data_IF_988697331174
#
_entry.id   IF_988697331174
#
_cell.length_a   1.000
_cell.length_b   1.000
_cell.length_c   1.000
_cell.angle_alpha   90.00
_cell.angle_beta   90.00
_cell.angle_gamma   90.00
#
_symmetry.space_group_name_H-M   'P 1'
#
loop_
_entity.id
_entity.type
_entity.pdbx_description
1 polymer ?
#
# COMPACT_ATOMS: atom_id res chain seq x y z
N UNK A 1 16.03 1.15 -8.66
CA UNK A 1 14.51 0.68 -8.86
C UNK A 1 14.34 1.09 -10.59
N UNK A 2 14.15 -0.31 -11.06
CA UNK A 2 13.79 -0.50 -12.40
C UNK A 2 12.05 0.49 -12.45
N UNK A 3 11.80 0.93 -14.23
CA UNK A 3 10.79 1.25 -13.98
C UNK A 3 9.89 0.51 -14.87
N UNK A 4 8.25 0.56 -14.77
CA UNK A 4 7.29 0.04 -15.22
C UNK A 4 7.70 0.00 -16.53
N UNK A 5 8.05 0.97 -16.79
CA UNK A 5 7.73 1.66 -19.10
C UNK A 5 9.02 1.03 -19.02
N UNK A 6 10.21 0.24 -18.89
CA UNK A 6 10.70 -0.24 -19.07
C UNK A 6 10.94 -1.99 -19.63
N UNK A 7 9.69 -2.40 -19.02
CA UNK A 7 9.27 -3.82 -19.27
C UNK A 7 7.67 -4.17 -19.85
N UNK A 8 6.53 -2.63 -19.57
CA UNK A 8 5.56 -2.87 -19.50
C UNK A 8 4.98 -1.40 -20.42
N UNK A 9 4.38 -2.32 -21.57
CA UNK A 9 3.44 -1.07 -22.37
C UNK A 9 1.66 -0.75 -22.33
N UNK A 10 1.88 0.62 -22.28
CA UNK A 10 -0.06 1.16 -21.95
C UNK A 10 -0.67 0.96 -23.31
N UNK A 11 -1.84 0.69 -23.33
CA UNK A 11 -2.52 0.55 -24.95
C UNK A 11 -2.80 2.32 -25.35
N UNK A 12 -2.98 3.14 -24.31
CA UNK A 12 -3.41 4.30 -24.34
C UNK A 12 -2.12 5.08 -23.72
N UNK A 13 -2.15 6.53 -23.72
CA UNK A 13 -1.14 7.46 -23.47
C UNK A 13 -2.04 7.75 -21.69
N UNK A 14 -1.31 7.78 -21.18
CA UNK A 14 -1.42 8.22 -19.55
C UNK A 14 0.11 8.69 -18.22
N UNK A 15 -0.51 9.08 -17.84
CA UNK A 15 0.73 10.06 -16.68
C UNK A 15 2.10 8.58 -16.93
N UNK A 16 3.07 8.93 -16.92
CA UNK A 16 4.10 7.99 -16.63
C UNK A 16 4.37 7.35 -15.36
N UNK A 17 4.12 7.89 -14.52
CA UNK A 17 4.01 7.32 -12.73
C UNK A 17 3.25 6.98 -12.28
N UNK A 18 1.92 6.40 -13.58
CA UNK A 18 0.91 5.45 -13.26
C UNK A 18 1.49 3.74 -13.75
N UNK A 19 2.30 4.08 -14.92
CA UNK A 19 3.00 2.96 -16.03
C UNK A 19 4.12 2.92 -14.71
N UNK A 20 4.96 3.71 -14.38
CA UNK A 20 6.23 2.78 -13.99
C UNK A 20 6.54 2.64 -12.87
N UNK A 21 4.92 2.95 -11.40
CA UNK A 21 4.93 2.59 -10.36
C UNK A 21 4.76 0.99 -10.24
N UNK A 22 5.45 0.17 -9.32
CA UNK A 22 5.17 -1.38 -8.93
C UNK A 22 5.72 -1.41 -7.64
N UNK A 23 5.31 -2.22 -7.29
CA UNK A 23 5.58 -3.00 -5.59
C UNK A 23 6.88 -4.05 -5.65
N UNK A 24 7.70 -3.19 -5.30
CA UNK A 24 9.12 -4.05 -5.20
C UNK A 24 9.36 -4.84 -3.92
N UNK A 25 10.50 -5.73 -3.49
CA UNK A 25 10.09 -6.07 -2.12
C UNK A 25 11.87 -6.02 -1.99
N UNK A 26 12.77 -5.53 -2.70
CA UNK A 26 14.19 -5.39 -2.21
C UNK A 26 14.52 -3.93 -1.59
N UNK A 27 14.53 -3.85 -0.42
CA UNK A 27 14.42 -2.75 0.62
C UNK A 27 15.88 -3.14 1.30
N UNK A 28 16.39 -1.66 1.22
CA UNK A 28 17.97 -1.64 1.54
C UNK A 28 18.16 -1.85 3.03
N UNK A 29 17.09 -1.83 4.24
CA UNK A 29 16.93 -1.40 5.54
C UNK A 29 17.52 0.22 5.84
N UNK A 30 17.75 0.83 5.02
CA UNK A 30 18.16 1.91 5.13
C UNK A 30 16.58 2.72 6.01
N UNK A 31 17.31 3.48 6.89
CA UNK A 31 16.09 4.21 7.53
C UNK A 31 15.54 5.47 6.59
N UNK A 32 14.01 6.04 6.49
CA UNK A 32 13.62 7.35 5.61
C UNK A 32 13.39 8.64 6.96
N UNK A 33 13.89 9.46 6.63
CA UNK A 33 13.19 10.53 7.75
C UNK A 33 11.63 11.06 7.96
N UNK A 34 11.51 11.28 8.86
CA UNK A 34 10.16 11.92 9.55
C UNK A 34 9.37 12.62 8.17
N UNK A 35 9.87 13.19 7.76
CA UNK A 35 9.55 14.11 6.78
C UNK A 35 9.48 13.98 5.06
N UNK A 36 9.88 12.71 4.89
CA UNK A 36 10.17 11.95 3.42
C UNK A 36 8.45 10.95 3.76
N UNK A 37 8.49 10.02 5.32
CA UNK A 37 7.50 9.26 5.64
C UNK A 37 5.82 10.74 5.60
N UNK A 38 5.66 11.47 5.84
CA UNK A 38 5.22 12.57 6.06
C UNK A 38 4.52 12.86 4.92
N UNK A 39 5.08 13.08 3.95
CA UNK A 39 4.84 13.54 2.42
C UNK A 39 4.36 12.15 1.46
N UNK A 40 3.94 11.00 1.89
CA UNK A 40 3.00 10.03 1.71
C UNK A 40 1.73 10.62 2.19
N UNK A 41 1.88 10.43 3.21
CA UNK A 41 0.55 10.37 4.34
C UNK A 41 -0.13 11.98 3.89
N UNK A 42 0.57 13.08 3.91
CA UNK A 42 0.00 14.12 3.11
C UNK A 42 -0.85 13.83 1.91
N UNK A 43 0.09 13.12 0.64
CA UNK A 43 -0.88 12.87 -0.55
C UNK A 43 -1.79 12.00 -0.23
N UNK A 44 -1.93 11.17 -0.06
CA UNK A 44 -3.27 10.27 0.77
C UNK A 44 -4.17 11.14 1.43
N UNK A 45 -3.77 11.88 2.17
CA UNK A 45 -4.85 12.76 2.53
C UNK A 45 -5.88 13.80 1.53
N UNK A 46 -5.16 13.66 0.13
CA UNK A 46 -5.48 14.39 -0.90
C UNK A 46 -6.51 13.63 -2.07
N UNK A 47 -6.71 12.14 -1.27
CA UNK A 47 -7.68 11.51 -2.27
C UNK A 47 -9.12 11.98 -2.25
N UNK A 48 -9.30 11.71 -3.27
CA UNK A 48 -11.41 11.75 -2.72
C UNK A 48 -11.97 11.15 -2.06
N UNK A 49 -13.17 11.35 -1.69
CA UNK A 49 -13.76 10.24 -0.90
C UNK A 49 -15.08 10.82 -1.12
N UNK A 50 -16.21 9.69 -0.53
CA UNK A 50 -17.94 10.08 -0.74
C UNK A 50 -18.10 11.22 0.56
N UNK A 51 -18.69 12.43 0.03
CA UNK A 51 -19.15 13.05 0.89
C UNK A 51 -17.57 13.96 1.88
N UNK A 52 -16.96 13.76 1.29
CA UNK A 52 -15.43 14.23 1.59
C UNK A 52 -15.34 14.04 2.69
N UNK A 53 -15.79 12.41 2.91
CA UNK A 53 -15.81 12.02 4.20
C UNK A 53 -14.27 11.37 5.43
N UNK A 54 -13.54 11.33 4.16
CA UNK A 54 -11.74 11.00 4.58
C UNK A 54 -12.11 9.77 5.64
N UNK A 55 -12.56 8.65 5.02
CA UNK A 55 -12.66 7.61 6.03
C UNK A 55 -11.53 6.60 6.74
N UNK A 56 -10.66 6.79 5.34
CA UNK A 56 -8.84 5.86 5.72
C UNK A 56 -8.25 6.87 7.07
N UNK A 57 -7.40 5.70 7.96
CA UNK A 57 -6.45 6.37 8.66
C UNK A 57 -5.32 5.12 8.49
N UNK A 58 -4.19 5.64 9.05
CA UNK A 58 -3.26 5.20 8.99
C UNK A 58 -2.62 4.68 10.27
N UNK A 59 -2.01 3.99 10.86
CA UNK A 59 -1.45 3.44 11.84
C UNK A 59 0.12 2.95 11.56
N UNK A 60 1.33 3.20 11.64
CA UNK A 60 2.30 2.91 11.65
C UNK A 60 3.16 2.43 12.73
N UNK A 61 4.58 1.65 12.22
CA UNK A 61 5.65 1.63 13.27
C UNK A 61 7.03 1.93 12.75
N UNK A 62 7.85 2.68 12.82
CA UNK A 62 9.72 2.58 12.33
C UNK A 62 9.75 1.72 12.75
N UNK A 63 11.46 1.30 12.25
CA UNK A 63 11.86 0.09 12.74
C UNK A 63 12.64 1.02 13.30
N UNK A 64 13.31 -0.30 14.87
CA UNK A 64 13.87 0.33 15.59
C UNK A 64 12.80 1.13 16.71
N UNK A 65 11.68 1.69 16.34
CA UNK A 65 10.96 1.98 17.54
C UNK A 65 10.39 0.48 18.33
N UNK A 66 10.16 1.07 19.66
CA UNK A 66 9.18 -0.08 20.70
C UNK A 66 7.75 -0.81 19.90
N UNK A 67 7.40 -0.01 18.79
CA UNK A 67 5.95 -0.48 18.12
C UNK A 67 6.39 -1.86 17.06
N UNK A 68 7.14 -1.35 16.79
CA UNK A 68 7.91 -2.01 15.41
C UNK A 68 7.38 -3.96 15.07
N UNK A 69 8.32 -4.73 16.17
CA UNK A 69 7.73 -6.19 16.48
C UNK A 69 6.38 -6.17 16.66
N UNK A 70 5.11 -5.50 17.09
CA UNK A 70 4.19 -5.49 17.16
C UNK A 70 3.45 -5.67 15.68
N UNK A 71 3.60 -4.49 15.05
CA UNK A 71 3.60 -4.59 13.82
C UNK A 71 3.99 -5.40 12.60
N UNK A 72 5.45 -5.82 12.64
CA UNK A 72 6.08 -6.46 12.07
C UNK A 72 5.83 -8.14 12.57
N UNK A 73 5.31 -8.54 13.59
CA UNK A 73 4.69 -10.03 14.05
C UNK A 73 3.36 -10.25 13.80
N UNK A 74 2.65 -9.40 13.35
CA UNK A 74 1.20 -9.55 12.45
C UNK A 74 1.48 -9.95 10.71
N UNK A 75 2.51 -9.89 10.19
CA UNK A 75 3.12 -10.29 8.87
C UNK A 75 2.84 -11.66 8.78
N UNK A 76 2.34 -12.47 7.58
CA UNK A 76 2.90 -13.96 7.33
C UNK A 76 4.21 -14.42 7.20
N UNK A 77 4.92 -15.54 7.30
CA UNK A 77 5.83 -15.49 7.12
C UNK A 77 6.96 -15.48 5.56
N UNK A 78 6.10 -15.60 4.75
CA UNK A 78 6.48 -14.70 3.50
C UNK A 78 6.06 -13.57 2.88
N UNK A 79 6.00 -13.12 4.25
CA UNK A 79 5.99 -11.26 3.91
C UNK A 79 7.24 -10.57 5.02
N UNK A 80 7.26 -11.92 6.20
CA UNK A 80 8.49 -11.51 7.16
C UNK A 80 9.96 -11.89 6.56
N UNK A 81 9.83 -12.45 5.73
CA UNK A 81 10.94 -12.86 4.97
C UNK A 81 11.68 -11.81 4.35
N UNK A 82 11.13 -10.68 4.09
CA UNK A 82 11.41 -9.79 2.93
C UNK A 82 11.13 -8.37 3.86
N UNK A 83 10.19 -8.19 4.40
CA UNK A 83 9.51 -6.81 4.79
C UNK A 83 11.20 -6.69 5.88
N UNK A 84 11.21 -7.30 6.44
CA UNK A 84 12.46 -6.78 7.66
C UNK A 84 13.52 -6.30 7.24
N UNK A 85 13.44 -5.73 6.11
CA UNK A 85 14.62 -4.75 5.37
C UNK A 85 13.45 -3.61 5.19
N UNK A 86 12.05 -3.24 5.74
CA UNK A 86 11.53 -2.20 5.88
C UNK A 86 12.15 -1.32 6.32
N UNK A 87 11.59 0.37 6.12
CA UNK A 87 11.98 1.21 7.69
C UNK A 87 10.62 1.14 7.93
N UNK A 88 9.78 1.16 7.50
CA UNK A 88 8.56 1.57 8.04
C UNK A 88 6.95 0.24 7.61
N UNK A 89 6.27 -0.06 8.52
CA UNK A 89 5.16 -0.77 8.14
C UNK A 89 3.80 -0.07 9.03
N UNK A 90 2.98 0.27 7.63
CA UNK A 90 1.49 0.62 7.64
C UNK A 90 0.85 -0.04 7.95
N UNK A 91 -0.37 -0.42 8.55
CA UNK A 91 -1.90 -0.51 8.30
C UNK A 91 -3.01 0.50 8.02
N UNK A 92 -3.40 0.27 6.97
CA UNK A 92 -4.74 0.92 6.33
C UNK A 92 -5.42 0.56 7.38
N UNK A 93 -6.60 1.72 7.69
CA UNK A 93 -7.74 1.10 8.37
C UNK A 93 -9.26 2.32 7.53
N UNK A 94 -9.96 1.94 7.72
CA UNK A 94 -11.29 2.65 7.14
C UNK A 94 -12.46 2.36 8.47
N UNK A 95 -13.12 3.83 8.70
CA UNK A 95 -14.20 4.30 9.23
C UNK A 95 -15.67 3.32 8.30
N UNK A 96 -16.54 2.56 9.04
CA UNK A 96 -17.41 2.05 8.20
C UNK A 96 -18.87 3.04 7.92
N UNK A 97 -18.57 4.35 8.95
CA UNK A 97 -19.71 4.97 9.49
C UNK A 97 -19.44 6.28 9.43
N UNK A 98 -20.42 7.16 8.50
CA UNK A 98 -20.35 8.77 8.23
C UNK A 98 -20.15 9.46 9.67
N UNK A 99 -19.54 10.19 10.00
CA UNK A 99 -19.28 11.07 11.41
C UNK A 99 -20.16 11.82 11.36
N UNK A 100 -21.39 12.61 10.23
CA UNK A 100 -21.93 13.42 10.75
C UNK A 100 -23.64 12.91 10.71
N UNK A 101 -23.84 11.87 10.55
CA UNK A 101 -24.84 11.05 10.93
C UNK A 101 -24.73 9.54 11.14
N UNK A 102 -24.00 8.95 11.78
CA UNK A 102 -23.45 7.49 11.76
C UNK A 102 -23.87 6.77 11.04
N UNK A 103 -24.42 7.07 9.60
CA UNK A 103 -25.02 5.74 8.69
C UNK A 103 -24.04 4.90 7.79
N UNK A 104 -24.41 3.77 7.56
CA UNK A 104 -22.73 3.21 6.83
C UNK A 104 -22.43 4.21 5.72
N UNK A 105 -20.93 4.48 5.51
CA UNK A 105 -20.32 4.53 4.41
C UNK A 105 -19.88 3.34 3.26
N UNK A 106 -21.11 3.04 2.85
CA UNK A 106 -20.32 1.48 1.93
C UNK A 106 -19.72 2.13 0.86
N UNK A 107 -18.84 3.18 0.72
CA UNK A 107 -17.49 3.46 0.13
C UNK A 107 -16.20 3.40 0.62
N UNK A 108 -16.20 3.08 2.12
CA UNK A 108 -15.15 3.45 3.06
C UNK A 108 -13.78 2.55 2.27
N UNK A 109 -14.04 1.29 2.19
CA UNK A 109 -12.84 0.47 1.19
C UNK A 109 -12.42 1.27 -0.02
N UNK A 110 -13.71 1.49 -0.67
CA UNK A 110 -13.32 2.11 -1.66
C UNK A 110 -12.03 3.38 -2.01
N UNK A 111 -12.95 4.83 -0.70
CA UNK A 111 -12.29 5.63 -0.70
C UNK A 111 -10.63 5.54 0.22
N UNK A 112 -10.20 4.30 1.09
CA UNK A 112 -9.27 3.99 1.10
C UNK A 112 -8.42 3.74 0.63
N UNK A 113 -8.94 3.03 -0.49
CA UNK A 113 -7.83 2.70 -1.19
C UNK A 113 -7.16 3.36 -2.25
N UNK A 114 -8.50 4.23 -2.75
CA UNK A 114 -7.95 5.54 -3.41
C UNK A 114 -6.69 6.58 -2.52
N UNK A 115 -6.92 6.42 -1.46
CA UNK A 115 -5.84 7.20 -0.48
C UNK A 115 -4.48 6.02 -0.12
N UNK A 116 -4.70 4.72 -0.38
CA UNK A 116 -3.37 3.84 -0.42
C UNK A 116 -2.53 3.77 -1.74
N UNK A 117 -3.53 4.17 -3.11
CA UNK A 117 -2.67 4.66 -4.22
C UNK A 117 -1.79 6.09 -4.09
N UNK A 118 -2.61 7.21 -4.06
CA UNK A 118 -1.82 8.21 -3.80
C UNK A 118 -0.82 8.05 -3.01
N UNK A 119 -0.34 6.99 -1.71
CA UNK A 119 0.30 6.79 -0.68
C UNK A 119 1.26 6.37 -1.65
N UNK A 120 1.29 5.40 -2.43
CA UNK A 120 2.26 4.66 -3.15
C UNK A 120 2.60 5.49 -4.72
N UNK A 121 1.96 6.49 -4.95
CA UNK A 121 2.37 6.89 -6.08
C UNK A 121 3.26 7.86 -5.64
N UNK A 122 3.27 8.99 -4.45
CA UNK A 122 4.17 9.98 -3.98
C UNK A 122 5.64 8.96 -3.46
N UNK A 123 5.44 7.40 -3.06
CA UNK A 123 6.07 6.88 -2.66
C UNK A 123 7.48 6.99 -3.46
N UNK A 124 6.71 6.09 -4.45
CA UNK A 124 7.16 6.12 -6.27
C UNK A 124 7.81 7.29 -6.24
N UNK A 125 7.75 8.14 -6.64
CA UNK A 125 8.04 9.79 -6.79
C UNK A 125 9.05 10.18 -6.15
N UNK A 126 9.35 9.83 -4.92
CA UNK A 126 10.15 9.83 -4.08
C UNK A 126 11.40 9.25 -4.01
N UNK A 127 11.05 7.62 -4.99
CA UNK A 127 12.29 6.70 -5.05
C UNK A 127 12.36 5.75 -4.11
N UNK A 128 11.14 6.08 -3.23
CA UNK A 128 10.90 4.99 -2.22
C UNK A 128 9.80 3.91 -2.90
N UNK A 129 10.16 2.39 -1.77
CA UNK A 129 9.60 1.30 -2.58
C UNK A 129 8.21 1.16 -1.57
N UNK A 130 7.34 1.48 -1.93
CA UNK A 130 6.13 0.92 -1.30
C UNK A 130 4.76 -0.03 -2.08
N UNK A 131 5.09 -1.08 -0.99
CA UNK A 131 4.60 -2.41 -1.27
C UNK A 131 3.14 -2.77 -0.43
N UNK A 132 1.82 -3.29 -0.85
CA UNK A 132 0.66 -3.49 -0.46
C UNK A 132 1.08 -4.97 0.11
N UNK A 133 0.74 -5.06 1.02
CA UNK A 133 0.27 -6.61 1.90
C UNK A 133 -0.87 -7.14 1.95
N UNK A 134 -1.90 -8.26 1.43
CA UNK A 134 -2.48 -8.89 1.87
C UNK A 134 -2.23 -9.74 3.51
N UNK A 135 -0.97 -10.38 3.16
CA UNK A 135 -0.68 -11.42 3.98
C UNK A 135 -0.08 -11.09 5.10
N UNK A 136 -1.16 -10.70 5.89
CA UNK A 136 -1.28 -10.64 8.13
C UNK A 136 -2.14 -10.93 8.33
N UNK A 137 -2.08 -11.12 9.75
CA UNK A 137 -3.40 -11.73 10.69
C UNK A 137 -3.83 -10.13 10.90
N UNK A 138 -5.72 -10.17 10.56
CA UNK A 138 -6.22 -9.22 10.48
C UNK A 138 -6.84 -8.79 12.05
N UNK A 139 -7.14 -10.15 12.49
CA UNK A 139 -7.90 -10.00 13.95
C UNK A 139 -7.04 -9.89 15.32
N UNK A 140 -5.07 -10.26 14.73
CA UNK A 140 -5.15 -9.55 16.03
C UNK A 140 -3.94 -8.08 15.72
N UNK A 141 -4.58 -7.99 14.37
CA UNK A 141 -4.04 -6.31 13.96
C UNK A 141 -5.09 -5.54 14.81
N UNK A 142 -6.42 -6.16 14.73
CA UNK A 142 -7.50 -5.08 15.21
C UNK A 142 -7.31 -5.17 16.84
N UNK A 143 -6.55 -6.36 17.50
CA UNK A 143 -6.63 -6.33 18.92
C UNK A 143 -5.81 -6.20 19.25
N UNK A 144 -4.18 -6.43 18.68
CA UNK A 144 -3.14 -5.77 19.23
C UNK A 144 -3.28 -4.16 18.96
N UNK A 145 -3.46 -3.38 17.92
CA UNK A 145 -3.51 -2.13 17.55
C UNK A 145 -4.93 -1.19 18.20
N UNK A 146 -5.48 -1.57 18.98
CA UNK A 146 -6.73 -1.11 19.48
C UNK A 146 -7.46 -0.93 18.47
N UNK A 147 -7.80 -1.50 17.35
CA UNK A 147 -8.76 -0.95 16.50
C UNK A 147 -9.96 -0.98 16.90
N UNK A 148 -11.23 -0.09 16.99
CA UNK A 148 -12.66 0.18 17.22
C UNK A 148 -12.95 -0.99 16.36
N UNK A 149 -14.44 -1.76 16.53
CA UNK A 149 -15.10 -2.25 15.39
C UNK A 149 -15.79 -1.16 14.20
N UNK A 150 -16.19 -0.08 14.56
CA UNK A 150 -16.38 0.69 13.27
C UNK A 150 -15.11 0.86 12.22
N UNK A 151 -14.17 0.58 12.93
CA UNK A 151 -13.41 0.60 11.35
C UNK A 151 -13.00 -0.96 10.75
N UNK A 152 -12.91 -0.87 9.62
CA UNK A 152 -12.00 -2.42 8.72
C UNK A 152 -10.32 -1.97 8.77
N UNK A 153 -9.99 -3.21 8.62
CA UNK A 153 -8.70 -3.50 8.58
C UNK A 153 -8.92 -3.90 7.25
N UNK A 154 -7.93 -2.38 6.44
CA UNK A 154 -8.10 -2.97 4.62
C UNK A 154 -6.59 -3.44 4.55
N UNK A 155 -5.58 -3.11 4.92
CA UNK A 155 -4.46 -3.48 3.90
C UNK A 155 -3.30 -3.30 4.94
N UNK A 156 -1.99 -3.96 4.95
CA UNK A 156 -0.92 -3.36 5.87
C UNK A 156 -0.11 -3.33 4.29
N UNK A 157 1.11 -1.64 4.41
CA UNK A 157 2.27 -1.69 3.48
C UNK A 157 3.40 -1.58 4.10
N UNK A 158 4.71 -2.28 3.52
CA UNK A 158 6.04 -1.80 3.71
C UNK A 158 6.61 -0.83 2.93
N UNK A 159 7.54 0.00 3.67
CA UNK A 159 7.97 1.26 2.72
C UNK A 159 9.32 1.10 3.52
N UNK A 160 10.35 1.80 2.45
CA UNK A 160 11.67 2.06 2.26
C UNK A 160 12.56 2.13 0.90
N UNK A 161 13.87 2.51 1.46
CA UNK A 161 14.73 2.63 -0.15
C UNK A 161 14.99 1.45 -0.74
N UNK A 162 15.49 1.32 -1.97
CA UNK A 162 15.17 0.21 -2.95
C UNK A 162 16.23 -0.05 -2.32
N UNK A 163 16.99 -1.44 -2.52
CA UNK A 163 17.89 -2.52 -2.14
C UNK A 163 18.01 -3.12 -3.64
N UNK A 164 19.12 -3.87 -2.98
CA UNK A 164 19.98 -4.99 -4.12
C UNK A 164 18.80 -6.23 -4.10
N UNK A 165 17.84 -6.57 -5.19
CA UNK A 165 17.16 -8.00 -5.55
C UNK A 165 17.87 -9.30 -4.78
N UNK A 166 18.65 -9.28 -5.11
CA UNK A 166 20.16 -10.51 -4.68
C UNK A 166 19.80 -10.79 -2.87
N UNK A 167 19.32 -9.48 -2.38
CA UNK A 167 18.99 -9.92 -0.40
C UNK A 167 17.70 -10.65 -0.47
N UNK A 168 17.06 -10.83 -1.55
CA UNK A 168 15.83 -11.27 -1.43
C UNK A 168 16.08 -12.99 -1.70
N UNK A 169 15.10 -13.71 -0.88
CA UNK A 169 14.85 -14.93 -1.03
C UNK A 169 15.19 -15.26 -2.14
N UNK A 170 16.06 -16.41 -2.90
CA UNK A 170 15.92 -16.75 -4.26
C UNK A 170 15.10 -16.91 -4.72
N UNK A 171 14.00 -17.69 -4.49
CA UNK A 171 12.32 -17.74 -5.22
C UNK A 171 11.70 -16.26 -5.19
N UNK A 172 11.92 -15.08 -4.69
CA UNK A 172 11.42 -14.10 -4.38
C UNK A 172 12.48 -12.67 -5.78
N UNK A 173 13.57 -13.67 -5.70
CA UNK A 173 14.75 -12.85 -6.45
C UNK A 173 13.98 -13.23 -8.25
N UNK A 174 13.26 -13.93 -8.74
CA UNK A 174 12.82 -14.25 -10.14
C UNK A 174 11.53 -13.91 -10.41
N UNK A 175 10.95 -13.64 -9.22
CA UNK A 175 9.93 -12.15 -9.20
C UNK A 175 9.63 -10.54 -9.05
N UNK A 176 10.66 -10.29 -9.03
CA UNK A 176 11.49 -8.91 -8.71
C UNK A 176 11.45 -8.54 -9.97
N UNK A 177 10.47 -8.12 -10.62
CA UNK A 177 10.11 -7.50 -12.02
C UNK A 177 9.30 -6.74 -11.88
N UNK A 178 8.18 -5.66 -13.01
CA UNK A 178 7.12 -5.33 -13.22
C UNK A 178 5.86 -5.89 -13.30
N UNK A 179 4.99 -6.65 -13.17
CA UNK A 179 4.11 -7.40 -13.44
C UNK A 179 3.13 -6.64 -14.60
N UNK A 180 2.48 -7.28 -15.59
CA UNK A 180 1.75 -6.60 -16.76
C UNK A 180 0.62 -6.83 -16.05
N UNK A 181 -0.22 -5.95 -16.64
CA UNK A 181 -1.51 -5.85 -16.83
C UNK A 181 -2.97 -6.81 -17.58
N UNK A 182 -3.60 -7.47 -17.52
CA UNK A 182 -5.00 -7.70 -18.44
C UNK A 182 -5.16 -6.73 -19.65
N UNK A 183 -5.94 -7.45 -20.47
CA UNK A 183 -6.42 -6.42 -21.67
C UNK A 183 -6.75 -5.51 -21.13
N UNK A 184 -7.39 -4.59 -21.26
CA UNK A 184 -8.45 -3.08 -21.32
C UNK A 184 -9.78 -3.81 -21.40
N UNK A 185 -10.04 -4.66 -22.21
CA UNK A 185 -11.30 -5.15 -22.95
C UNK A 185 -12.11 -6.27 -21.74
N UNK A 186 -11.09 -6.72 -21.32
CA UNK A 186 -11.56 -7.92 -19.91
C UNK A 186 -11.88 -6.96 -18.54
N UNK A 187 -11.83 -6.04 -18.63
CA UNK A 187 -12.09 -4.91 -17.24
C UNK A 187 -13.27 -4.06 -17.67
N UNK A 188 -13.44 -3.51 -18.68
CA UNK A 188 -13.67 -2.46 -19.43
C UNK A 188 -14.96 -2.38 -20.12
N UNK A 189 -15.87 -2.31 -19.81
CA UNK A 189 -17.49 -2.27 -20.59
C UNK A 189 -18.03 -1.23 -20.67
N UNK A 190 -18.94 -0.87 -22.39
CA UNK A 190 -19.86 0.17 -22.29
C UNK A 190 -20.93 -0.59 -22.04
N UNK A 191 -21.51 -0.58 -21.35
CA UNK A 191 -23.21 -1.06 -20.84
C UNK A 191 -23.46 -1.76 -19.43
N UNK A 192 -24.12 -2.86 -19.86
CA UNK A 192 -24.25 -3.97 -18.72
C UNK A 192 -22.83 -5.20 -18.89
N UNK A 193 -22.93 -5.82 -17.72
CA UNK A 193 -21.67 -6.33 -17.76
C UNK A 193 -21.50 -7.82 -18.69
N UNK A 194 -20.50 -7.97 -19.41
CA UNK A 194 -20.64 -9.24 -20.08
C UNK A 194 -19.49 -9.83 -19.77
N UNK A 195 -20.53 -11.44 -19.39
CA UNK A 195 -19.46 -12.35 -18.76
C UNK A 195 -18.75 -13.08 -19.77
#
# INVERSE_FOLDING_TARGET
MIKGSEVRKADYAIEPLLLDRWSPRAMSGEEISQEELMRLFEAARWAPSSFNAQQWRALYARRGTEHWETFFDLLVDANKAWAKNAAVLVVFISRKLFDYNHEPSVTHSYDAGAAWENFALQGFHQGLVVHGMEGFDYERARKELRIPDEFEVEAMAAVGKPGPKEWLPEKLQARESPSDRRNLAESVFEGPFKS
#
